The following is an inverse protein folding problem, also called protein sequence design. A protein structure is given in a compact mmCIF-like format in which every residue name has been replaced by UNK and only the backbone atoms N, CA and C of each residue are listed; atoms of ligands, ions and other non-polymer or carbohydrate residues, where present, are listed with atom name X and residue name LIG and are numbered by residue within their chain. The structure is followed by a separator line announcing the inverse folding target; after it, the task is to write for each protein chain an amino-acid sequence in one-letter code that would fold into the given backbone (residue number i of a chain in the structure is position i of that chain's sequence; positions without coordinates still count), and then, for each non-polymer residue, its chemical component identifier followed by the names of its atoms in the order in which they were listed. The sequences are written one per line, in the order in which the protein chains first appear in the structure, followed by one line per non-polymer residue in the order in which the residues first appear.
data_IF_116674801155
#
_entry.id   IF_116674801155
#
_cell.length_a   1.000
_cell.length_b   1.000
_cell.length_c   1.000
_cell.angle_alpha   90.00
_cell.angle_beta   90.00
_cell.angle_gamma   90.00
#
_symmetry.space_group_name_H-M   'P 1'
#
loop_
_entity.id
_entity.type
_entity.pdbx_description
1 polymer ?
#
# COMPACT_ATOMS: atom_id res chain seq x y z
N UNK A 1 1.50 29.71 -6.71
CA UNK A 1 1.12 28.61 -6.02
C UNK A 1 0.29 27.19 -7.13
N UNK A 2 1.51 26.18 -7.83
CA UNK A 2 0.24 25.44 -8.24
C UNK A 2 -0.87 25.05 -7.69
N UNK A 3 -2.11 24.69 -7.91
CA UNK A 3 -3.20 24.92 -7.45
C UNK A 3 -3.50 22.89 -7.62
N UNK A 4 -3.28 22.43 -6.54
CA UNK A 4 -2.99 20.84 -6.42
C UNK A 4 -4.33 20.57 -7.18
N UNK A 5 -4.07 19.31 -7.90
CA UNK A 5 -5.44 18.55 -8.97
C UNK A 5 -6.47 18.34 -7.43
N UNK A 6 -8.17 18.57 -8.18
CA UNK A 6 -9.09 18.80 -6.91
C UNK A 6 -9.50 17.63 -7.25
N UNK A 7 -10.54 16.97 -6.27
CA UNK A 7 -11.17 15.46 -6.71
C UNK A 7 -12.84 15.37 -5.81
N UNK A 8 -13.22 15.36 -6.86
CA UNK A 8 -15.23 15.39 -5.75
C UNK A 8 -15.03 14.58 -4.57
N UNK A 9 -15.68 14.30 -4.13
CA UNK A 9 -15.71 13.04 -2.88
C UNK A 9 -16.21 11.83 -3.73
N UNK A 10 -17.37 11.95 -4.68
CA UNK A 10 -17.72 10.80 -5.09
C UNK A 10 -16.33 10.08 -6.30
N UNK A 11 -15.64 10.54 -6.27
CA UNK A 11 -14.11 10.40 -7.26
C UNK A 11 -12.79 10.00 -6.38
N UNK A 12 -13.20 9.66 -4.74
CA UNK A 12 -12.24 9.33 -3.88
C UNK A 12 -12.21 7.30 -3.53
N UNK A 13 -11.42 7.41 -3.40
CA UNK A 13 -11.27 5.67 -2.89
C UNK A 13 -10.54 5.01 -2.55
N UNK A 14 -10.92 4.77 -0.89
CA UNK A 14 -9.89 4.36 0.19
C UNK A 14 -10.02 3.15 -0.19
N UNK A 15 -8.95 2.27 -0.22
CA UNK A 15 -8.56 1.11 -0.25
C UNK A 15 -7.60 0.27 0.74
N UNK A 16 -7.70 -0.34 1.67
CA UNK A 16 -6.64 -1.45 2.65
C UNK A 16 -6.18 -2.22 1.11
N UNK A 17 -4.75 -2.58 1.34
CA UNK A 17 -3.98 -3.39 1.26
C UNK A 17 -2.98 -4.27 1.72
N UNK A 18 -4.14 -5.66 2.02
CA UNK A 18 -3.97 -6.81 3.06
C UNK A 18 -3.53 -8.30 2.19
N UNK A 19 -2.83 -8.73 3.67
CA UNK A 19 -2.19 -9.80 2.80
C UNK A 19 -0.50 -10.27 3.98
N UNK A 20 -0.39 -11.43 3.65
CA UNK A 20 0.69 -12.05 4.33
C UNK A 20 1.58 -11.14 4.38
N UNK A 21 2.91 -11.46 5.36
CA UNK A 21 3.98 -10.75 4.84
C UNK A 21 5.33 -10.89 3.93
N UNK A 22 5.46 -10.40 3.32
CA UNK A 22 6.54 -11.01 1.70
C UNK A 22 5.54 -10.81 0.93
N UNK A 23 3.62 -11.15 1.05
CA UNK A 23 3.20 -11.22 0.09
C UNK A 23 3.20 -10.44 -1.32
N UNK A 24 3.82 -9.40 -1.50
CA UNK A 24 3.62 -7.96 -2.31
C UNK A 24 3.05 -7.04 -2.37
N UNK A 25 2.72 -6.95 -1.13
CA UNK A 25 1.95 -5.16 -0.75
C UNK A 25 2.72 -4.38 -1.70
N UNK A 26 3.08 -4.09 -0.98
CA UNK A 26 4.59 -2.55 -1.40
C UNK A 26 4.54 -2.82 -2.81
N UNK A 27 5.10 -4.10 -3.11
CA UNK A 27 5.50 -3.99 -4.08
C UNK A 27 4.47 -3.84 -5.51
N UNK A 28 3.12 -4.12 -5.66
CA UNK A 28 1.85 -3.64 -5.92
C UNK A 28 1.61 -2.39 -6.07
N UNK A 29 1.76 -1.67 -4.69
CA UNK A 29 1.37 -0.31 -4.55
C UNK A 29 2.57 0.63 -5.61
N UNK A 30 3.91 -0.10 -5.43
CA UNK A 30 4.64 0.68 -6.20
C UNK A 30 4.36 0.52 -7.51
N UNK A 31 4.20 -0.75 -8.11
CA UNK A 31 3.79 -0.97 -9.66
C UNK A 31 2.41 0.50 -9.91
N UNK A 32 2.04 0.12 -8.88
CA UNK A 32 0.07 1.08 -9.39
C UNK A 32 0.81 2.33 -9.31
N UNK A 33 1.18 3.02 -8.38
CA UNK A 33 1.45 4.39 -8.36
C UNK A 33 2.50 5.40 -9.57
N UNK A 34 3.46 4.21 -9.80
CA UNK A 34 4.33 4.43 -11.46
C UNK A 34 3.64 4.07 -12.62
N UNK A 35 2.83 2.90 -12.83
CA UNK A 35 2.03 2.90 -13.73
C UNK A 35 0.99 4.32 -14.19
N UNK A 36 0.62 4.79 -13.37
CA UNK A 36 -0.87 5.36 -13.34
C UNK A 36 -0.03 6.78 -13.23
N UNK A 37 1.60 6.94 -12.79
CA UNK A 37 2.23 8.25 -13.26
C UNK A 37 2.13 9.11 -11.74
N UNK A 38 1.90 8.94 -10.39
CA UNK A 38 1.49 9.43 -9.38
C UNK A 38 3.21 9.38 -8.75
N UNK A 39 3.71 7.81 -9.40
CA UNK A 39 5.25 8.67 -8.90
C UNK A 39 6.16 8.06 -10.19
N UNK A 40 7.15 8.91 -10.43
CA UNK A 40 7.70 8.98 -11.60
C UNK A 40 9.24 8.48 -11.04
N UNK A 41 9.33 7.16 -10.20
CA UNK A 41 10.40 5.93 -10.23
C UNK A 41 9.76 5.01 -9.89
N UNK A 42 9.73 3.45 -9.96
CA UNK A 42 9.82 2.57 -9.83
C UNK A 42 10.41 2.36 -8.08
N UNK A 43 10.06 2.32 -7.31
CA UNK A 43 10.49 1.75 -6.56
C UNK A 43 10.81 0.09 -5.88
N UNK A 44 11.56 -0.33 -4.80
CA UNK A 44 11.78 -1.37 -4.71
C UNK A 44 12.21 -1.57 -3.15
N UNK A 45 11.45 -2.75 -2.60
CA UNK A 45 11.67 -2.60 -1.33
C UNK A 45 13.03 -3.13 -0.45
N UNK A 46 13.54 -4.57 -1.62
CA UNK A 46 14.51 -4.88 -0.94
C UNK A 46 15.99 -4.28 -1.10
N UNK A 47 15.59 -2.66 -2.22
CA UNK A 47 16.50 -1.93 -1.98
C UNK A 47 16.63 -0.42 -1.06
N UNK A 48 15.34 -0.88 -0.13
CA UNK A 48 14.94 0.36 0.76
C UNK A 48 14.34 1.52 0.05
N UNK A 49 13.58 1.42 -1.53
CA UNK A 49 13.25 2.87 -1.94
C UNK A 49 11.73 2.70 -2.70
N UNK A 50 11.33 2.04 -2.03
CA UNK A 50 9.69 1.56 -1.66
C UNK A 50 9.29 3.26 -1.29
N UNK A 51 8.31 3.73 -2.14
CA UNK A 51 7.39 5.03 -1.29
C UNK A 51 6.74 4.87 0.00
N UNK A 52 6.49 3.72 0.52
CA UNK A 52 5.34 3.89 1.32
C UNK A 52 6.20 3.21 2.51
N UNK A 53 7.93 3.13 2.53
CA UNK A 53 8.68 2.46 3.55
C UNK A 53 9.52 3.65 3.73
N UNK A 54 9.66 4.23 4.90
CA UNK A 54 10.21 5.55 5.73
C UNK A 54 11.29 5.49 6.76
N UNK A 55 10.50 4.68 7.52
CA UNK A 55 11.80 4.28 8.86
C UNK A 55 13.14 3.48 8.60
N UNK A 56 13.51 3.79 9.30
CA UNK A 56 14.95 2.97 9.61
C UNK A 56 15.00 1.61 9.90
N UNK A 57 13.64 1.09 10.22
CA UNK A 57 13.52 -0.09 10.98
C UNK A 57 12.84 -1.22 9.91
N UNK A 58 11.63 -0.14 8.95
CA UNK A 58 10.95 -0.42 7.83
C UNK A 58 12.10 -1.07 7.19
N UNK A 59 13.87 -0.24 6.57
CA UNK A 59 14.55 -0.53 5.71
C UNK A 59 15.67 -1.68 6.26
N UNK A 60 15.75 -1.68 7.70
CA UNK A 60 16.85 -2.73 8.04
C UNK A 60 16.15 -4.00 8.05
N UNK A 61 14.52 -4.47 7.83
CA UNK A 61 14.07 -5.38 8.20
C UNK A 61 13.17 -6.14 6.71
N UNK A 62 13.36 -4.80 5.96
CA UNK A 62 12.57 -5.04 4.05
C UNK A 62 11.29 -5.97 4.80
N UNK A 63 10.38 -4.84 5.57
CA UNK A 63 9.37 -4.97 6.02
C UNK A 63 8.30 -3.57 6.79
N UNK A 64 7.33 -3.61 5.93
CA UNK A 64 6.15 -2.22 5.88
C UNK A 64 5.87 -2.79 8.07
N UNK A 65 5.93 -1.77 8.89
CA UNK A 65 5.70 -1.44 10.05
C UNK A 65 4.49 -0.43 10.53
N UNK A 66 4.41 0.24 9.67
CA UNK A 66 3.17 0.91 9.67
C UNK A 66 2.37 1.24 8.44
N UNK A 67 0.82 1.75 8.48
CA UNK A 67 0.04 2.08 7.43
C UNK A 67 0.74 3.22 7.32
N UNK A 68 1.28 2.88 5.85
CA UNK A 68 1.57 4.25 4.79
C UNK A 68 0.53 4.77 3.56
N UNK A 69 0.46 5.73 3.51
CA UNK A 69 -1.02 5.68 1.81
C UNK A 69 -0.38 6.66 0.79
N UNK A 70 -0.16 5.74 0.31
CA UNK A 70 -0.28 6.46 -1.28
C UNK A 70 -1.16 6.31 -2.01
N UNK A 71 -0.92 6.95 -3.45
CA UNK A 71 -2.17 7.27 -4.38
C UNK A 71 -1.94 6.76 -5.56
N UNK A 72 -2.97 6.51 -6.17
CA UNK A 72 -2.80 5.87 -7.89
C UNK A 72 -4.20 6.50 -8.10
N UNK A 73 -3.68 7.03 -9.52
CA UNK A 73 -5.05 7.95 -10.13
C UNK A 73 -5.40 6.89 -11.39
N UNK A 74 -6.56 6.50 -11.89
CA UNK A 74 -7.49 5.60 -12.58
C UNK A 74 -8.56 6.19 -13.39
N UNK A 75 -8.71 6.42 -14.65
CA UNK A 75 -9.61 7.07 -15.15
C UNK A 75 -10.83 8.29 -14.33
N UNK A 76 -9.62 9.64 -14.27
CA UNK A 76 -9.98 10.50 -13.13
C UNK A 76 -10.45 10.06 -11.77
N UNK A 77 -10.50 8.93 -11.26
CA UNK A 77 -10.84 8.67 -10.08
C UNK A 77 -9.70 8.52 -8.52
N UNK A 78 -9.45 9.28 -7.90
CA UNK A 78 -8.06 8.81 -7.12
C UNK A 78 -8.20 7.66 -5.95
N UNK A 79 -7.57 6.70 -6.29
CA UNK A 79 -7.73 5.84 -5.31
C UNK A 79 -6.23 6.20 -4.36
N UNK A 80 -6.73 6.25 -2.73
CA UNK A 80 -6.05 5.92 -2.34
C UNK A 80 -5.16 4.86 -1.68
N UNK A 81 -4.28 4.02 -1.69
CA UNK A 81 -3.47 2.65 -1.36
C UNK A 81 -2.95 3.27 -0.12
N UNK A 82 -4.14 2.16 0.81
CA UNK A 82 -3.09 2.28 2.52
C UNK A 82 -2.54 0.85 2.24
N UNK A 83 -1.14 1.10 2.16
CA UNK A 83 0.02 -0.10 2.60
C UNK A 83 -0.35 -0.82 3.61
N UNK A 84 -0.33 -1.77 4.01
CA UNK A 84 -0.47 -2.57 5.82
C UNK A 84 0.55 -3.67 5.47
N UNK A 85 1.11 -3.44 7.02
CA UNK A 85 2.05 -4.52 7.73
C UNK A 85 1.69 -6.12 7.31
N UNK A 86 2.16 -6.75 6.87
CA UNK A 86 1.41 -8.22 6.69
C UNK A 86 2.21 -9.14 7.92
N UNK A 87 2.51 -8.96 9.04
CA UNK A 87 3.08 -9.28 10.40
C UNK A 87 2.25 -9.18 11.32
N UNK A 88 1.34 -10.18 12.40
CA UNK A 88 0.98 -10.70 13.41
C UNK A 88 1.14 -9.36 14.35
N UNK A 89 2.59 -9.05 14.57
CA UNK A 89 2.83 -7.64 15.91
C UNK A 89 2.39 -6.50 15.25
N UNK A 90 2.51 -6.21 13.76
CA UNK A 90 1.58 -5.27 13.63
C UNK A 90 0.70 -5.02 13.10
N UNK A 91 -0.59 -5.73 13.76
CA UNK A 91 -2.18 -6.38 13.17
C UNK A 91 -3.28 -4.90 13.69
N UNK A 92 -2.49 -4.00 14.35
CA UNK A 92 -3.18 -2.49 14.83
C UNK A 92 -3.43 -1.45 13.95
N UNK A 93 -2.22 -1.85 13.02
CA UNK A 93 -2.25 -1.16 11.84
C UNK A 93 -3.07 -0.98 10.86
N UNK A 94 -3.17 -2.72 9.82
CA UNK A 94 -4.01 -3.16 9.28
C UNK A 94 -5.35 -2.76 9.77
N UNK A 95 -5.54 -3.13 11.18
CA UNK A 95 -7.30 -2.74 11.75
C UNK A 95 -7.34 -1.68 11.41
N UNK A 96 -6.32 -0.22 11.48
CA UNK A 96 -6.60 1.12 11.31
C UNK A 96 -7.07 1.32 9.67
N UNK A 97 -6.28 0.36 9.13
CA UNK A 97 -6.04 1.22 7.58
C UNK A 97 -7.92 0.36 7.20
N UNK A 98 -8.34 -0.64 7.43
CA UNK A 98 -9.73 -1.20 7.23
C UNK A 98 -10.48 -0.46 7.90
N UNK A 99 -10.73 0.39 8.94
CA UNK A 99 -11.45 1.35 9.71
C UNK A 99 -11.95 2.60 9.13
N UNK A 100 -10.55 2.83 8.10
CA UNK A 100 -11.07 3.90 7.11
C UNK A 100 -10.78 3.58 5.63
N UNK A 101 -11.00 2.47 5.54
CA UNK A 101 -11.20 2.45 4.20
C UNK A 101 -12.93 1.78 3.18
N UNK A 102 -12.95 2.19 2.37
CA UNK A 102 -14.13 1.87 1.57
C UNK A 102 -14.55 0.26 1.12
N UNK A 103 -12.98 0.32 0.39
CA UNK A 103 -12.60 -1.73 0.25
C UNK A 103 -11.57 -2.29 0.87
N UNK A 104 -11.38 -3.11 0.35
CA UNK A 104 -9.83 -4.09 0.55
C UNK A 104 -9.36 -4.79 -0.75
N UNK A 105 -8.36 -5.13 -1.07
CA UNK A 105 -7.38 -5.69 -2.06
C UNK A 105 -6.57 -6.82 -1.07
N UNK A 106 -6.86 -8.77 -0.90
CA UNK A 106 -6.60 -9.18 -0.34
C UNK A 106 -5.05 -9.38 -1.25
N UNK A 107 -4.18 -9.31 -0.85
CA UNK A 107 -2.99 -10.05 -1.99
C UNK A 107 -1.89 -11.10 -1.37
N UNK A 108 -2.31 -12.10 -2.38
CA UNK A 108 -1.76 -13.84 -2.37
C UNK A 108 -0.72 -13.93 -3.14
N UNK A 109 0.32 -14.23 -2.35
CA UNK A 109 1.14 -14.88 -3.02
C UNK A 109 1.37 -16.09 -4.49
N UNK A 110 1.21 -15.79 -5.37
CA UNK A 110 1.67 -17.08 -6.52
C UNK A 110 2.42 -17.85 -6.12
N UNK A 111 3.16 -18.18 -5.12
CA UNK A 111 4.53 -19.04 -4.78
C UNK A 111 4.07 -19.90 -3.63
N UNK A 112 3.20 -18.76 -2.49
CA UNK A 112 3.32 -19.40 -0.97
C UNK A 112 1.59 -19.46 -0.90
N UNK A 113 0.93 -18.94 -2.00
CA UNK A 113 -0.56 -19.27 -1.67
C UNK A 113 -1.14 -18.84 -0.33
N UNK A 114 -1.91 -19.00 0.21
CA UNK A 114 -2.81 -18.54 1.42
C UNK A 114 -2.11 -18.95 2.60
N UNK A 115 -1.17 -18.10 3.56
CA UNK A 115 -0.58 -18.41 4.67
C UNK A 115 -1.29 -17.66 5.97
N UNK A 116 -0.76 -18.05 6.92
CA UNK A 116 -1.09 -17.57 8.04
C UNK A 116 -1.37 -15.81 8.37
N UNK A 117 -2.17 -15.52 8.60
CA UNK A 117 -2.61 -14.46 8.83
C UNK A 117 -3.28 -13.80 7.62
N UNK A 118 -3.60 -14.06 6.56
CA UNK A 118 -3.88 -14.11 4.77
C UNK A 118 -6.03 -13.37 5.34
N UNK A 119 -6.44 -13.93 6.77
CA UNK A 119 -7.59 -14.12 6.36
C UNK A 119 -7.83 -12.98 7.58
#
# INVERSE_FOLDING_TARGET
MASGKEYTTDRIRNIAVLGHGGSGKTSLIEALCFVSGTSNRHGDVDNGTALTMHTPEEHAHEISIQMTPAYAEHTGVKVNLLDTPGYLDFTGEALSAVRVADAAIIVVSATSGIEVGTE
#
